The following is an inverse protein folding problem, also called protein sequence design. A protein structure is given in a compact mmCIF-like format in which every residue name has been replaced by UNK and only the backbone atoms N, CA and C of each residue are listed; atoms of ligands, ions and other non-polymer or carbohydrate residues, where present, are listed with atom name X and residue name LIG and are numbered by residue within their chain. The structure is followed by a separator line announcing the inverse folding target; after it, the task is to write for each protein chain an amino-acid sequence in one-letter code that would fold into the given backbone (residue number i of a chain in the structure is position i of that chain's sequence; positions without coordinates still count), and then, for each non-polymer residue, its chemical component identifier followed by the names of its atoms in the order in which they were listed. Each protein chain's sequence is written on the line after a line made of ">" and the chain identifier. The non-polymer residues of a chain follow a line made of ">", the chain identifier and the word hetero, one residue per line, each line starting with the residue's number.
data_IF_378234377405
#
_entry.id   IF_378234377405
#
_cell.length_a   1.000
_cell.length_b   1.000
_cell.length_c   1.000
_cell.angle_alpha   90.00
_cell.angle_beta   90.00
_cell.angle_gamma   90.00
#
_symmetry.space_group_name_H-M   'P 1'
#
loop_
_entity.id
_entity.type
_entity.pdbx_description
1 polymer ?
#
# COMPACT_ATOMS: atom_id res chain seq x y z
N UNK A 1 19.96 19.24 14.06
CA UNK A 1 19.45 17.68 13.51
C UNK A 1 18.36 17.62 14.77
N UNK A 2 17.80 16.09 14.13
CA UNK A 2 17.20 15.61 14.88
C UNK A 2 17.47 14.91 15.92
N UNK A 3 17.33 14.76 17.46
CA UNK A 3 18.46 14.07 18.28
C UNK A 3 18.48 12.80 17.91
N UNK A 4 19.64 11.87 18.84
CA UNK A 4 19.40 10.18 18.82
C UNK A 4 17.95 9.52 18.66
N UNK A 5 17.85 8.18 18.09
CA UNK A 5 16.57 7.70 18.20
C UNK A 5 16.64 7.05 19.87
N UNK A 6 14.84 7.34 20.07
CA UNK A 6 14.70 7.11 21.48
C UNK A 6 13.68 6.15 20.92
N UNK A 7 12.77 5.05 21.97
CA UNK A 7 12.25 4.11 22.27
C UNK A 7 11.11 4.14 23.43
N UNK A 8 9.74 4.29 23.32
CA UNK A 8 8.74 4.34 23.94
C UNK A 8 7.89 3.28 23.91
N UNK A 9 7.44 2.63 24.69
CA UNK A 9 6.39 1.23 24.46
C UNK A 9 5.27 1.25 25.56
N UNK A 10 4.20 0.75 24.75
CA UNK A 10 2.84 0.83 25.21
C UNK A 10 2.56 -0.72 25.72
N UNK A 11 2.61 -1.13 26.92
CA UNK A 11 2.60 -2.43 27.08
C UNK A 11 1.41 -2.20 28.60
N UNK A 12 0.00 -2.48 27.87
CA UNK A 12 -1.28 -2.89 28.72
C UNK A 12 -2.18 -4.04 28.62
N UNK A 13 -3.12 -3.85 29.38
CA UNK A 13 -3.94 -5.09 29.36
C UNK A 13 -4.48 -5.25 28.41
N UNK A 14 -4.81 -4.19 27.66
CA UNK A 14 -6.03 -3.66 26.37
C UNK A 14 -4.77 -4.05 24.51
N UNK A 15 -3.79 -3.93 25.02
CA UNK A 15 -2.90 -3.99 23.95
C UNK A 15 -1.36 -3.41 24.20
N UNK A 16 -0.34 -3.93 23.25
CA UNK A 16 0.68 -3.47 22.60
C UNK A 16 1.16 -2.74 21.85
N UNK A 17 2.09 -1.92 21.65
CA UNK A 17 2.14 -0.98 21.02
C UNK A 17 4.00 -0.47 21.03
N UNK A 18 4.86 0.37 20.26
CA UNK A 18 5.96 0.79 20.33
C UNK A 18 5.92 2.13 19.21
N UNK A 19 7.08 3.18 19.92
CA UNK A 19 7.57 4.50 18.22
C UNK A 19 8.64 4.40 19.21
N UNK A 20 9.47 4.05 17.88
CA UNK A 20 11.09 5.25 17.60
C UNK A 20 10.96 6.14 17.25
N UNK A 21 11.54 7.20 17.87
CA UNK A 21 11.16 8.29 17.65
C UNK A 21 12.16 9.39 18.28
N UNK A 22 12.37 10.47 17.50
CA UNK A 22 13.56 11.81 17.93
C UNK A 22 12.70 13.48 18.27
N UNK A 23 13.46 14.22 18.54
CA UNK A 23 12.79 15.05 19.04
C UNK A 23 13.78 16.49 17.89
N UNK A 24 13.31 17.73 17.40
CA UNK A 24 14.65 18.34 16.83
C UNK A 24 14.87 19.79 17.76
N UNK A 25 16.36 19.86 17.93
CA UNK A 25 17.16 20.17 18.74
C UNK A 25 16.56 21.70 18.29
N UNK A 26 17.39 22.34 17.29
CA UNK A 26 17.47 23.43 16.73
C UNK A 26 15.77 23.78 16.31
N UNK A 27 14.80 23.24 16.72
CA UNK A 27 13.37 23.83 16.51
C UNK A 27 12.59 22.74 17.62
N UNK A 28 12.72 23.61 19.13
CA UNK A 28 12.22 22.80 19.77
C UNK A 28 10.54 22.95 19.25
N UNK A 29 9.44 21.72 19.77
CA UNK A 29 8.28 21.69 19.54
C UNK A 29 7.76 20.58 18.61
N UNK A 30 8.91 20.24 17.77
CA UNK A 30 8.81 18.92 16.61
C UNK A 30 8.90 17.69 17.54
N UNK A 31 7.95 16.89 17.73
CA UNK A 31 8.44 15.49 17.78
C UNK A 31 8.47 14.10 16.70
N UNK A 32 9.12 13.54 16.19
CA UNK A 32 8.81 12.81 15.15
C UNK A 32 8.73 11.73 15.48
N UNK A 33 8.18 10.79 15.38
CA UNK A 33 7.73 9.10 14.98
C UNK A 33 8.26 8.76 13.88
N UNK A 34 9.46 8.10 13.65
CA UNK A 34 10.21 7.44 12.87
C UNK A 34 9.21 6.01 12.36
N UNK A 35 9.08 5.41 13.60
CA UNK A 35 8.64 4.32 13.35
C UNK A 35 7.47 3.76 14.36
N UNK A 36 6.04 3.22 14.27
CA UNK A 36 4.86 3.28 14.99
C UNK A 36 4.33 1.83 14.77
N UNK A 37 4.21 0.93 16.07
CA UNK A 37 3.13 -0.37 15.47
C UNK A 37 2.43 -0.79 16.25
N UNK A 38 1.29 -0.62 16.50
CA UNK A 38 0.57 -0.81 17.36
C UNK A 38 -0.44 -2.28 17.14
N UNK A 39 -1.21 -2.87 18.14
CA UNK A 39 -2.28 -3.81 18.09
C UNK A 39 -3.29 -3.56 18.67
N UNK A 40 -3.65 -2.41 18.99
CA UNK A 40 -5.12 -1.92 19.63
C UNK A 40 -4.82 -0.50 19.38
N UNK A 41 -6.58 0.05 19.14
CA UNK A 41 -6.72 1.32 19.60
C UNK A 41 -6.46 2.25 20.40
N UNK A 42 -6.61 1.27 21.76
CA UNK A 42 -5.37 1.89 22.63
C UNK A 42 -4.38 2.06 22.83
N UNK A 43 -3.50 1.45 22.47
CA UNK A 43 -2.05 1.32 22.14
C UNK A 43 -1.45 2.48 21.28
N UNK A 44 -2.56 2.66 19.85
CA UNK A 44 -2.32 3.68 19.07
C UNK A 44 -2.80 5.18 19.97
N UNK A 45 -3.73 5.15 20.81
CA UNK A 45 -4.19 6.71 21.16
C UNK A 45 -3.20 6.98 22.62
N UNK A 46 -2.50 5.88 23.41
CA UNK A 46 -1.52 6.37 24.38
C UNK A 46 -0.37 6.45 23.33
N UNK A 47 0.24 6.11 22.31
CA UNK A 47 1.31 6.48 21.90
C UNK A 47 1.42 8.05 21.31
N UNK A 48 -0.18 8.38 21.06
CA UNK A 48 -0.48 9.50 19.84
C UNK A 48 0.03 10.08 21.16
N UNK A 49 -1.12 10.23 22.32
CA UNK A 49 -0.98 11.12 23.89
C UNK A 49 0.27 10.98 24.13
N UNK A 50 1.37 10.15 23.99
CA UNK A 50 2.49 10.37 24.67
C UNK A 50 3.68 11.56 23.81
N UNK A 51 3.02 11.40 22.59
CA UNK A 51 4.10 12.05 21.74
C UNK A 51 3.30 13.61 21.90
N UNK A 52 2.35 13.92 21.78
CA UNK A 52 2.05 15.49 21.90
C UNK A 52 2.22 15.93 23.61
N UNK A 53 1.92 15.15 24.08
CA UNK A 53 2.49 15.28 25.81
C UNK A 53 4.07 15.98 25.77
N UNK A 54 4.90 15.64 24.99
CA UNK A 54 6.26 16.35 25.25
C UNK A 54 5.93 17.69 25.53
N UNK A 55 6.67 18.47 26.45
CA UNK A 55 6.75 19.78 26.82
C UNK A 55 7.09 20.70 25.43
N UNK A 56 5.72 21.45 25.44
CA UNK A 56 6.38 22.96 23.91
C UNK A 56 6.13 21.84 22.62
N UNK A 57 5.28 20.95 22.55
CA UNK A 57 5.01 19.77 21.52
C UNK A 57 4.41 21.13 20.85
N UNK A 58 4.61 21.73 19.32
CA UNK A 58 3.75 21.61 18.44
C UNK A 58 3.25 20.58 17.30
N UNK A 59 4.27 20.26 17.04
CA UNK A 59 4.15 19.34 15.43
C UNK A 59 4.38 17.86 16.33
N UNK A 60 3.38 17.02 15.67
CA UNK A 60 3.77 15.58 16.19
C UNK A 60 4.06 14.89 14.31
N UNK A 61 4.98 14.57 13.79
CA UNK A 61 4.99 14.10 12.42
C UNK A 61 5.35 12.72 12.63
N UNK A 62 4.42 11.94 12.05
CA UNK A 62 4.22 10.20 12.42
C UNK A 62 4.57 10.01 10.97
N UNK A 63 5.90 9.91 10.33
CA UNK A 63 6.90 9.18 9.61
C UNK A 63 6.80 7.54 9.42
N UNK A 64 6.43 7.47 7.32
CA UNK A 64 6.12 6.36 6.93
C UNK A 64 4.97 5.87 7.16
N UNK A 65 3.74 6.57 7.40
CA UNK A 65 2.28 6.18 7.52
C UNK A 65 1.70 5.16 6.30
N UNK A 66 0.78 4.20 6.38
CA UNK A 66 0.22 3.61 5.78
C UNK A 66 -0.90 5.41 5.10
N UNK A 67 -1.38 5.27 3.92
CA UNK A 67 -1.78 6.10 3.66
C UNK A 67 -3.60 6.10 4.05
N UNK A 68 -4.05 4.82 4.47
CA UNK A 68 -5.08 4.77 4.84
C UNK A 68 -5.55 4.92 6.23
N UNK A 69 -4.05 4.77 7.07
CA UNK A 69 -3.96 5.38 8.37
C UNK A 69 -5.13 5.68 9.39
N UNK A 70 -6.15 5.51 9.71
CA UNK A 70 -7.31 6.15 10.78
C UNK A 70 -6.98 7.32 11.07
N UNK A 71 -5.48 7.70 11.95
CA UNK A 71 -4.85 8.31 13.04
C UNK A 71 -6.08 10.12 12.74
N UNK A 72 -6.05 10.42 11.24
CA UNK A 72 -7.09 11.24 10.77
C UNK A 72 -8.35 11.62 11.50
N UNK A 73 -8.73 10.85 11.74
CA UNK A 73 -10.27 10.49 12.56
C UNK A 73 -10.45 9.96 13.47
N UNK A 74 -9.09 9.96 14.37
CA UNK A 74 -9.29 10.02 15.48
C UNK A 74 -8.93 11.20 16.32
N UNK A 75 -8.68 12.08 15.62
CA UNK A 75 -8.68 13.60 15.80
C UNK A 75 -9.72 14.07 15.93
N UNK A 76 -10.11 14.75 17.41
CA UNK A 76 -11.62 15.75 17.47
C UNK A 76 -11.53 17.13 16.49
N UNK A 77 -10.58 17.59 15.75
CA UNK A 77 -10.04 18.50 14.41
C UNK A 77 -9.59 17.66 13.72
N UNK A 78 -9.88 16.88 12.16
CA UNK A 78 -9.29 16.01 11.48
C UNK A 78 -8.64 16.72 10.55
N UNK A 79 -8.33 18.16 10.28
CA UNK A 79 -8.40 19.25 9.46
C UNK A 79 -6.39 19.60 10.25
N UNK A 80 -6.46 19.69 11.78
CA UNK A 80 -5.45 19.49 12.62
C UNK A 80 -4.02 18.22 11.69
N UNK A 81 -4.07 17.93 11.22
CA UNK A 81 -3.40 16.78 10.59
C UNK A 81 -3.63 17.19 9.14
N UNK A 82 -2.13 17.48 8.39
CA UNK A 82 -1.20 17.58 7.11
C UNK A 82 -1.26 15.99 6.82
N UNK A 83 -1.41 15.42 5.61
CA UNK A 83 -1.06 13.96 5.21
C UNK A 83 -0.19 14.79 3.50
N UNK A 84 1.03 13.92 3.38
CA UNK A 84 2.04 14.07 2.25
C UNK A 84 2.22 12.46 1.58
N UNK A 85 2.03 11.99 0.38
CA UNK A 85 1.69 10.63 -0.12
C UNK A 85 3.54 11.24 -0.83
N UNK A 86 3.96 10.12 -0.39
CA UNK A 86 5.88 9.62 -1.24
C UNK A 86 5.83 8.20 -1.84
N UNK A 87 5.48 8.13 -2.95
CA UNK A 87 6.61 6.77 -3.12
C UNK A 87 7.50 6.21 -3.33
N UNK A 88 7.28 5.37 -2.21
CA UNK A 88 8.15 3.86 -1.28
C UNK A 88 9.35 2.66 -2.09
N UNK A 89 8.14 1.88 -2.84
CA UNK A 89 8.28 0.51 -3.22
C UNK A 89 7.71 0.48 -4.62
N UNK A 90 8.55 0.11 -5.32
CA UNK A 90 8.82 -0.48 -6.77
C UNK A 90 8.44 -1.73 -7.14
N UNK A 91 7.66 -1.76 -7.94
CA UNK A 91 7.61 -3.50 -8.21
C UNK A 91 7.74 -4.24 -9.79
N UNK A 92 8.56 -4.97 -9.10
CA UNK A 92 8.67 -5.95 -11.24
C UNK A 92 8.33 -7.26 -10.59
N UNK A 93 7.31 -7.51 -11.81
CA UNK A 93 6.95 -8.91 -12.11
C UNK A 93 8.23 -9.37 -13.05
N UNK A 94 8.49 -10.02 -12.31
CA UNK A 94 10.15 -11.40 -12.75
C UNK A 94 9.43 -12.54 -13.55
N UNK A 95 8.67 -13.24 -12.74
CA UNK A 95 7.74 -14.39 -13.30
C UNK A 95 6.29 -14.16 -13.06
N UNK A 96 5.76 -13.94 -14.49
CA UNK A 96 4.24 -13.35 -14.08
C UNK A 96 3.17 -14.48 -13.61
N UNK A 97 3.20 -15.33 -13.91
CA UNK A 97 2.29 -16.71 -13.70
C UNK A 97 2.80 -17.08 -11.81
N UNK A 98 4.22 -17.42 -11.60
CA UNK A 98 4.39 -17.30 -10.05
C UNK A 98 3.58 -16.21 -9.48
N UNK A 99 3.76 -15.24 -9.19
CA UNK A 99 3.65 -13.64 -8.46
C UNK A 99 2.15 -13.64 -9.00
N UNK A 100 1.34 -14.17 -9.62
CA UNK A 100 -0.24 -13.82 -9.48
C UNK A 100 -0.84 -14.87 -9.07
N UNK A 101 -0.18 -16.73 -8.62
CA UNK A 101 -0.52 -17.66 -8.02
C UNK A 101 -0.09 -17.24 -6.61
N UNK A 102 0.54 -17.18 -6.50
CA UNK A 102 1.22 -16.58 -5.20
C UNK A 102 -0.03 -16.09 -4.41
N UNK A 103 -0.09 -14.65 -4.91
CA UNK A 103 -1.09 -13.50 -4.28
C UNK A 103 -2.35 -14.16 -3.90
N UNK A 104 -2.96 -13.77 -3.00
CA UNK A 104 -4.82 -14.10 -2.44
C UNK A 104 -5.22 -12.39 -3.26
N UNK A 105 -7.07 -12.83 -3.29
CA UNK A 105 -7.79 -12.15 -3.96
C UNK A 105 -8.83 -12.02 -3.07
N UNK A 106 -9.76 -10.94 -2.85
CA UNK A 106 -10.48 -10.33 -2.46
C UNK A 106 -11.96 -10.87 -2.71
N UNK A 107 -11.93 -10.80 -4.04
CA UNK A 107 -13.04 -11.44 -4.94
C UNK A 107 -12.59 -12.92 -6.17
N UNK A 108 -13.68 -13.42 -6.46
CA UNK A 108 -13.57 -14.43 -7.39
C UNK A 108 -14.01 -13.49 -8.58
N UNK A 109 -13.27 -14.42 -9.63
CA UNK A 109 -13.67 -13.61 -11.50
C UNK A 109 -12.69 -14.20 -12.53
N UNK A 110 -12.86 -14.27 -13.70
CA UNK A 110 -11.88 -14.97 -14.79
C UNK A 110 -11.57 -13.21 -15.54
N UNK A 111 -10.57 -13.55 -16.36
CA UNK A 111 -10.21 -11.94 -16.94
C UNK A 111 -9.14 -13.06 -17.89
N UNK A 112 -9.21 -12.80 -19.32
CA UNK A 112 -8.33 -12.84 -20.42
C UNK A 112 -7.30 -11.51 -20.49
N UNK A 113 -6.19 -11.65 -20.29
CA UNK A 113 -5.47 -10.48 -20.69
C UNK A 113 -4.02 -10.35 -21.40
N UNK A 114 -3.93 -9.86 -22.45
CA UNK A 114 -2.48 -9.58 -22.70
C UNK A 114 -1.49 -8.83 -22.74
N UNK A 115 -0.47 -9.13 -22.46
CA UNK A 115 1.20 -8.55 -21.63
C UNK A 115 2.06 -8.39 -22.44
N UNK A 116 2.55 -7.24 -22.57
CA UNK A 116 3.21 -6.45 -23.43
C UNK A 116 4.64 -6.48 -21.88
N UNK A 117 5.58 -7.00 -22.12
CA UNK A 117 6.94 -7.02 -21.74
C UNK A 117 7.89 -7.06 -22.43
N UNK A 118 8.78 -5.95 -22.72
CA UNK A 118 9.71 -5.59 -23.52
C UNK A 118 11.22 -5.65 -23.03
N UNK A 119 11.16 -6.77 -22.12
CA UNK A 119 12.32 -6.90 -21.12
C UNK A 119 12.50 -8.23 -21.03
N UNK A 120 11.27 -9.22 -20.78
CA UNK A 120 11.00 -10.51 -20.15
C UNK A 120 10.13 -11.11 -21.00
N UNK A 121 10.28 -11.68 -21.76
CA UNK A 121 9.65 -12.33 -23.41
C UNK A 121 8.57 -13.66 -22.86
N UNK A 122 9.20 -14.02 -21.26
CA UNK A 122 8.19 -15.41 -20.85
C UNK A 122 6.98 -14.64 -20.32
N UNK A 123 6.92 -13.34 -20.22
CA UNK A 123 5.84 -12.73 -19.70
C UNK A 123 4.65 -12.12 -20.35
N UNK A 124 5.42 -11.77 -21.57
CA UNK A 124 5.02 -11.79 -22.79
C UNK A 124 3.79 -12.58 -23.43
N UNK A 125 2.44 -12.04 -24.02
CA UNK A 125 1.70 -13.39 -24.25
C UNK A 125 0.04 -13.38 -23.55
N UNK A 126 -0.84 -13.89 -24.08
CA UNK A 126 -1.88 -13.76 -23.47
C UNK A 126 -2.59 -15.04 -22.14
N UNK A 127 -2.56 -14.28 -20.86
CA UNK A 127 -2.62 -14.88 -19.96
C UNK A 127 -4.28 -15.20 -19.86
N UNK A 128 -4.93 -16.29 -19.13
CA UNK A 128 -6.12 -16.49 -18.34
C UNK A 128 -6.07 -16.66 -16.84
N UNK A 129 -6.65 -15.71 -16.54
CA UNK A 129 -6.43 -15.42 -14.82
C UNK A 129 -7.98 -15.98 -14.21
N UNK A 130 -7.86 -16.78 -13.89
CA UNK A 130 -9.53 -17.75 -12.70
C UNK A 130 -9.15 -17.43 -11.48
N UNK A 131 -9.62 -16.56 -10.59
CA UNK A 131 -9.29 -17.09 -9.44
C UNK A 131 -11.06 -17.25 -8.42
N UNK A 132 -10.83 -18.30 -7.96
CA UNK A 132 -11.67 -19.49 -6.93
C UNK A 132 -11.48 -19.55 -5.75
N UNK A 133 -11.97 -19.29 -4.76
CA UNK A 133 -11.93 -19.05 -3.39
C UNK A 133 -10.49 -18.04 -2.87
N UNK A 134 -10.63 -17.60 -4.13
CA UNK A 134 -9.57 -16.11 -3.57
C UNK A 134 -8.04 -16.34 -3.84
N UNK A 135 -7.98 -17.55 -4.65
CA UNK A 135 -7.09 -18.60 -5.24
C UNK A 135 -6.81 -18.26 -6.87
N UNK A 136 -5.72 -17.73 -7.41
CA UNK A 136 -5.56 -17.88 -8.62
C UNK A 136 -5.24 -18.87 -9.01
N UNK A 137 -5.27 -19.08 -10.23
CA UNK A 137 -4.86 -20.13 -11.70
C UNK A 137 -4.72 -19.25 -12.87
N UNK A 138 -3.03 -19.29 -13.35
CA UNK A 138 -2.73 -18.46 -14.59
C UNK A 138 -2.31 -19.27 -15.49
N UNK A 139 -2.80 -19.37 -17.15
CA UNK A 139 -2.53 -20.09 -17.69
C UNK A 139 -2.40 -19.53 -19.22
N UNK A 140 -1.50 -19.79 -19.94
CA UNK A 140 -1.46 -19.12 -21.23
C UNK A 140 -2.78 -19.27 -21.73
N UNK A 141 -3.49 -18.72 -22.85
CA UNK A 141 -4.60 -18.52 -23.67
C UNK A 141 -4.26 -18.42 -24.85
N UNK A 142 -5.19 -18.56 -25.44
CA UNK A 142 -5.37 -18.51 -26.84
C UNK A 142 -6.46 -18.04 -27.12
N UNK A 143 -7.42 -17.77 -26.04
CA UNK A 143 -8.76 -16.77 -26.25
C UNK A 143 -8.72 -15.18 -26.78
N UNK A 144 -9.13 -14.87 -27.49
CA UNK A 144 -9.11 -13.00 -27.56
C UNK A 144 -8.75 -12.74 -26.20
N UNK A 145 -7.90 -11.46 -26.22
CA UNK A 145 -7.47 -10.72 -24.83
C UNK A 145 -9.20 -10.16 -24.51
N UNK A 146 -9.53 -10.09 -23.19
CA UNK A 146 -10.44 -8.99 -22.78
C UNK A 146 -9.71 -7.58 -22.76
N UNK A 147 -8.61 -7.33 -22.37
CA UNK A 147 -7.91 -6.30 -22.73
C UNK A 147 -6.57 -6.71 -22.25
N UNK A 148 -5.21 -5.53 -23.28
CA UNK A 148 -4.50 -5.41 -23.05
C UNK A 148 -3.04 -4.33 -22.38
N UNK A 149 -2.59 -4.83 -21.93
CA UNK A 149 -1.63 -3.87 -21.09
C UNK A 149 0.21 -4.24 -21.03
N UNK A 150 0.53 -3.39 -20.67
CA UNK A 150 2.56 -3.18 -20.06
C UNK A 150 2.27 -4.30 -19.14
N UNK A 151 3.07 -4.73 -18.77
CA UNK A 151 3.58 -5.25 -17.55
C UNK A 151 3.94 -4.54 -16.36
N UNK A 152 4.57 -3.23 -16.98
CA UNK A 152 4.95 -2.50 -15.79
C UNK A 152 3.31 -1.92 -15.03
N UNK A 153 2.04 -1.68 -15.74
CA UNK A 153 0.78 -1.14 -15.32
C UNK A 153 0.19 -2.45 -14.31
N UNK A 154 0.12 -3.63 -14.35
CA UNK A 154 0.13 -4.68 -13.62
C UNK A 154 0.85 -4.91 -12.89
N UNK A 155 2.09 -4.80 -13.06
CA UNK A 155 2.91 -4.55 -11.41
C UNK A 155 2.58 -3.36 -11.24
N UNK A 156 1.89 -2.24 -11.04
CA UNK A 156 1.52 -0.99 -10.19
C UNK A 156 0.36 -1.44 -9.79
N UNK A 157 -0.13 -2.22 -10.16
CA UNK A 157 -1.88 -2.48 -9.68
C UNK A 157 -1.37 -3.97 -8.91
N UNK A 158 -0.39 -5.02 -8.68
CA UNK A 158 -0.14 -5.89 -8.14
C UNK A 158 -0.43 -6.26 -6.62
N UNK A 159 0.04 -5.18 -5.93
CA UNK A 159 -0.20 -5.20 -4.25
C UNK A 159 -1.55 -4.70 -4.21
N UNK A 160 -2.09 -3.81 -5.73
CA UNK A 160 -4.00 -3.90 -4.51
C UNK A 160 -4.23 -2.46 -4.14
N UNK A 161 -2.99 -1.38 -3.92
CA UNK A 161 -3.29 -0.19 -3.53
C UNK A 161 -3.42 0.75 -4.34
N UNK A 162 -3.31 0.89 -5.89
CA UNK A 162 -3.58 1.42 -6.71
C UNK A 162 -5.35 1.38 -7.52
N UNK A 163 -5.43 2.48 -8.26
CA UNK A 163 -6.46 1.98 -9.40
C UNK A 163 -6.06 2.49 -10.53
N UNK A 164 -6.17 1.55 -11.13
CA UNK A 164 -5.73 1.26 -12.70
C UNK A 164 -6.23 2.58 -13.39
N UNK A 165 -7.87 3.21 -13.45
CA UNK A 165 -8.09 4.27 -14.09
C UNK A 165 -7.15 5.64 -13.11
N UNK A 166 -6.29 5.51 -12.27
CA UNK A 166 -5.74 6.65 -11.58
C UNK A 166 -4.27 6.48 -11.80
N UNK A 167 -4.03 5.14 -12.58
CA UNK A 167 -2.48 5.45 -12.98
C UNK A 167 -2.00 5.25 -14.47
N UNK A 168 -3.21 4.72 -15.26
CA UNK A 168 -3.04 4.93 -16.59
C UNK A 168 -3.75 5.83 -17.24
N UNK A 169 -3.40 6.83 -18.11
CA UNK A 169 -4.59 7.00 -19.20
C UNK A 169 -5.27 5.53 -20.18
N UNK A 170 -6.27 5.97 -20.37
CA UNK A 170 -7.14 5.10 -21.13
C UNK A 170 -6.67 4.56 -22.69
N UNK A 171 -6.01 5.62 -23.08
CA UNK A 171 -4.97 4.96 -24.40
C UNK A 171 -3.91 3.91 -24.28
N UNK A 172 -3.76 3.48 -22.92
CA UNK A 172 -2.54 2.89 -22.75
C UNK A 172 -2.76 1.63 -22.36
N UNK A 173 -4.38 1.25 -21.92
CA UNK A 173 -4.72 -0.08 -22.01
C UNK A 173 -6.07 -0.66 -22.68
N UNK A 174 -5.66 -1.44 -23.75
CA UNK A 174 -6.80 -1.62 -24.87
C UNK A 174 -7.73 -2.27 -23.93
N UNK A 175 -8.77 -2.25 -24.27
CA UNK A 175 -10.04 -3.30 -23.96
C UNK A 175 -11.21 -2.22 -23.23
N UNK A 176 -12.61 -2.84 -23.52
CA UNK A 176 -13.54 -2.31 -23.01
C UNK A 176 -13.49 -1.88 -21.76
N UNK A 177 -14.36 -0.33 -21.37
CA UNK A 177 -14.47 -0.55 -20.01
C UNK A 177 -15.11 -1.92 -18.83
N UNK A 178 -15.38 -2.48 -19.34
CA UNK A 178 -16.26 -3.48 -18.00
C UNK A 178 -14.93 -4.15 -17.35
N UNK A 179 -14.15 -4.69 -18.52
CA UNK A 179 -12.52 -5.87 -18.50
C UNK A 179 -11.66 -4.75 -17.72
N UNK A 180 -11.71 -3.86 -17.79
CA UNK A 180 -10.80 -2.62 -16.96
C UNK A 180 -11.10 -2.51 -16.29
N UNK A 181 -12.55 -2.31 -15.30
CA UNK A 181 -12.97 -2.60 -14.27
C UNK A 181 -12.74 -3.73 -13.50
N UNK A 182 -13.26 -4.73 -13.92
CA UNK A 182 -13.08 -6.16 -13.95
C UNK A 182 -11.57 -6.26 -13.64
N UNK A 183 -10.56 -6.30 -13.86
CA UNK A 183 -8.82 -6.07 -13.29
C UNK A 183 -8.90 -5.39 -12.41
N UNK A 184 -9.44 -3.98 -12.36
CA UNK A 184 -9.20 -2.88 -11.27
C UNK A 184 -9.45 -3.88 -9.88
N UNK A 185 -10.72 -4.17 -10.00
CA UNK A 185 -11.39 -4.90 -9.02
C UNK A 185 -10.85 -5.90 -8.38
N UNK A 186 -10.73 -6.97 -9.53
CA UNK A 186 -9.36 -8.00 -8.89
C UNK A 186 -8.40 -8.42 -7.86
N UNK A 187 -7.76 -6.86 -8.80
CA UNK A 187 -6.29 -6.49 -7.91
C UNK A 187 -6.71 -5.54 -6.74
N UNK A 188 -7.46 -5.00 -6.52
CA UNK A 188 -7.82 -4.05 -5.23
C UNK A 188 -7.67 -5.51 -3.76
N UNK A 189 -7.41 -4.65 -3.19
CA UNK A 189 -7.27 -4.90 -1.46
C UNK A 189 -8.05 -4.08 -0.89
N UNK A 190 -8.58 -4.43 0.46
CA UNK A 190 -9.35 -3.76 1.28
C UNK A 190 -8.44 -2.69 2.36
N UNK A 191 -6.93 -2.93 2.26
CA UNK A 191 -6.04 -2.51 3.32
C UNK A 191 -4.85 -1.90 2.05
N UNK A 192 -4.31 -0.38 2.71
CA UNK A 192 -3.18 -0.33 0.88
C UNK A 192 -1.99 -0.57 1.58
N UNK A 193 -1.36 -1.41 0.47
CA UNK A 193 0.15 -1.81 0.85
C UNK A 193 0.84 -0.45 1.79
N UNK A 194 1.91 -1.32 2.12
CA UNK A 194 2.83 -0.43 3.22
C UNK A 194 3.74 -0.99 3.49
N UNK A 195 5.24 -0.60 3.71
CA UNK A 195 6.07 -0.32 4.50
C UNK A 195 6.55 0.84 5.04
N UNK A 196 7.58 0.48 6.33
CA UNK A 196 8.56 1.43 7.07
C UNK A 196 9.96 0.95 6.84
N UNK A 197 10.01 -0.14 5.96
CA UNK A 197 11.67 -0.48 5.76
C UNK A 197 12.35 0.11 4.79
N UNK A 198 13.73 0.85 5.26
CA UNK A 198 14.13 1.21 3.99
C UNK A 198 15.75 0.29 3.61
N UNK A 199 15.72 -0.32 2.74
CA UNK A 199 17.17 -0.94 2.18
C UNK A 199 17.65 -0.54 1.10
#
# INVERSE_FOLDING_TARGET
>A
GFTKLRYAIYDGEDGRGYVIFRTKEASPGTVRFDEMYVTSVAARRALLEFGLGFDLCRDLILWGRPADDPIRWMLTDPYSMKSENHDYVWYRLVDLKAALEARRYEMDGTIVIAVIDDQLDQNSGTWRIAVDDGVATVEPSNAAPDLTLPIAVLAALYMGGRRLASIVEPSVVGGDPDSVALLDRLFRTTVVPWTSEEF
#
